data_IF_712484702284
#
_entry.id   IF_712484702284
#
_cell.length_a   1.000
_cell.length_b   1.000
_cell.length_c   1.000
_cell.angle_alpha   90.00
_cell.angle_beta   90.00
_cell.angle_gamma   90.00
#
_symmetry.space_group_name_H-M   'P 1'
#
loop_
_entity.id
_entity.type
_entity.pdbx_description
1 polymer ?
#
# COMPACT_ATOMS: atom_id res chain seq x y z
N UNK A 1 -7.39 38.41 0.13
CA UNK A 1 -7.30 38.19 1.88
C UNK A 1 -6.08 36.78 1.88
N UNK A 2 -5.00 37.73 2.24
CA UNK A 2 -3.45 37.28 2.67
C UNK A 2 -4.20 35.38 3.64
N UNK A 3 -3.85 34.30 2.69
CA UNK A 3 -3.82 32.85 3.20
C UNK A 3 -2.54 32.69 3.58
N UNK A 4 -2.20 33.26 4.80
CA UNK A 4 -0.94 32.19 5.36
C UNK A 4 -1.31 30.94 6.36
N UNK A 5 -1.55 30.11 5.37
CA UNK A 5 -1.83 28.73 6.11
C UNK A 5 -0.24 27.65 6.35
N UNK A 6 -0.74 27.49 7.56
CA UNK A 6 0.33 26.32 8.51
C UNK A 6 0.44 24.85 7.94
N UNK A 7 1.21 24.68 6.89
CA UNK A 7 0.96 23.36 6.89
C UNK A 7 1.34 21.44 7.69
N UNK A 8 0.68 21.11 7.89
CA UNK A 8 1.04 20.15 8.94
C UNK A 8 1.09 18.88 7.93
N UNK A 9 2.39 18.17 8.28
CA UNK A 9 2.41 16.80 7.40
C UNK A 9 2.17 16.02 8.67
N UNK A 10 0.97 15.26 8.56
CA UNK A 10 0.72 14.20 9.23
C UNK A 10 0.94 12.45 8.68
N UNK A 11 1.82 12.02 9.36
CA UNK A 11 2.70 10.99 8.90
C UNK A 11 1.93 9.89 10.10
N UNK A 12 2.63 8.01 9.69
CA UNK A 12 1.42 7.08 10.73
C UNK A 12 2.62 7.60 11.86
N UNK A 13 2.03 6.95 12.79
CA UNK A 13 2.49 6.69 14.40
C UNK A 13 3.97 5.61 14.20
N UNK A 14 4.78 6.31 14.83
CA UNK A 14 6.00 5.96 15.05
C UNK A 14 5.36 4.64 16.10
N UNK A 15 6.57 3.60 16.67
CA UNK A 15 6.24 2.81 17.13
C UNK A 15 6.32 3.06 18.83
N UNK A 16 7.27 4.16 18.86
CA UNK A 16 7.37 5.06 20.48
C UNK A 16 5.83 6.15 20.47
N UNK A 17 4.73 6.49 19.54
CA UNK A 17 4.17 6.95 19.39
C UNK A 17 3.22 6.07 19.79
N UNK A 18 2.86 4.83 19.20
CA UNK A 18 1.95 3.51 19.08
C UNK A 18 2.15 3.36 21.11
N UNK A 19 3.11 3.52 21.41
CA UNK A 19 3.36 3.07 22.85
C UNK A 19 2.44 3.71 23.94
N UNK A 20 3.06 5.13 23.12
CA UNK A 20 1.93 6.29 24.57
C UNK A 20 0.63 6.41 24.28
N UNK A 21 0.23 6.07 22.82
CA UNK A 21 -1.22 5.88 22.59
C UNK A 21 -2.17 4.46 23.06
N UNK A 22 -1.43 3.51 23.10
CA UNK A 22 -2.02 2.21 23.89
C UNK A 22 -1.59 2.12 25.69
N UNK A 23 -0.48 3.09 26.00
CA UNK A 23 0.28 2.90 27.43
C UNK A 23 0.64 1.51 27.88
N UNK A 24 1.09 0.82 26.89
CA UNK A 24 2.13 -0.03 26.98
C UNK A 24 3.76 0.02 27.23
N UNK A 25 4.44 -0.71 27.87
CA UNK A 25 5.72 -0.81 27.84
C UNK A 25 6.31 -1.27 26.22
N UNK A 26 7.15 -1.16 26.08
CA UNK A 26 8.55 -1.41 25.26
C UNK A 26 8.49 -2.86 25.03
N UNK A 27 8.14 -3.79 23.92
CA UNK A 27 8.64 -5.10 24.33
C UNK A 27 8.16 -5.98 23.22
N UNK A 28 8.43 -7.00 22.72
CA UNK A 28 7.94 -7.86 21.58
C UNK A 28 7.00 -8.17 21.58
N UNK A 29 5.68 -7.96 22.41
CA UNK A 29 4.36 -8.23 22.38
C UNK A 29 3.72 -7.09 21.72
N UNK A 30 3.82 -5.76 22.48
CA UNK A 30 3.79 -4.77 21.85
C UNK A 30 4.30 -4.16 20.65
N UNK A 31 5.64 -4.47 20.14
CA UNK A 31 5.99 -4.81 18.84
C UNK A 31 5.18 -5.61 17.52
N UNK A 32 5.07 -6.56 17.89
CA UNK A 32 4.41 -7.54 17.52
C UNK A 32 2.46 -6.85 16.76
N UNK A 33 2.47 -6.45 18.11
CA UNK A 33 0.61 -5.91 18.46
C UNK A 33 0.86 -4.79 16.80
N UNK A 34 1.64 -3.62 16.87
CA UNK A 34 2.25 -2.52 16.49
C UNK A 34 2.72 -3.02 14.94
N UNK A 35 3.02 -4.07 14.09
CA UNK A 35 3.35 -4.58 12.88
C UNK A 35 1.86 -5.24 12.87
N UNK A 36 1.27 -5.85 13.11
CA UNK A 36 0.07 -6.20 13.07
C UNK A 36 -0.83 -5.20 12.36
N UNK A 37 -1.63 -4.30 13.38
CA UNK A 37 -2.27 -3.58 13.34
C UNK A 37 -1.35 -2.52 12.22
N UNK A 38 -0.24 -1.40 11.92
CA UNK A 38 0.22 -0.51 11.32
C UNK A 38 -0.26 0.61 11.91
N UNK A 39 0.34 1.59 11.73
CA UNK A 39 0.51 2.87 12.00
C UNK A 39 0.00 4.34 11.73
N UNK A 40 -1.23 3.59 10.76
CA UNK A 40 -2.14 4.47 10.47
C UNK A 40 -3.68 5.58 11.53
N UNK A 41 -3.21 6.28 11.60
CA UNK A 41 -3.72 6.83 12.86
C UNK A 41 -5.33 6.87 13.21
N UNK A 42 -5.76 6.64 11.74
CA UNK A 42 -7.90 6.02 12.13
C UNK A 42 -8.17 5.00 12.50
N UNK A 43 -6.98 4.01 12.15
CA UNK A 43 -7.13 2.52 12.35
C UNK A 43 -6.76 2.18 13.93
N UNK A 44 -6.95 3.07 14.94
CA UNK A 44 -7.16 3.10 16.27
C UNK A 44 -7.84 4.01 16.73
N UNK A 45 -9.10 4.33 15.78
CA UNK A 45 -10.25 5.08 15.80
C UNK A 45 -11.40 3.98 15.36
N UNK A 46 -11.53 2.49 14.64
CA UNK A 46 -12.22 1.92 13.90
C UNK A 46 -12.70 0.82 15.28
N UNK A 47 -13.79 -0.01 15.25
CA UNK A 47 -14.14 -0.15 16.46
C UNK A 47 -13.90 -1.97 16.05
N UNK A 48 -13.95 -2.53 14.84
CA UNK A 48 -13.75 -4.07 14.53
C UNK A 48 -12.67 -4.09 13.34
N UNK A 49 -12.31 -5.44 13.28
CA UNK A 49 -11.22 -5.82 12.62
C UNK A 49 -11.31 -5.65 10.85
N UNK A 50 -12.91 -5.69 10.99
CA UNK A 50 -13.34 -5.68 9.44
C UNK A 50 -13.35 -4.27 9.42
N UNK A 51 -13.86 -3.46 9.96
CA UNK A 51 -13.20 -2.04 9.67
C UNK A 51 -12.48 -1.13 9.37
N UNK A 52 -11.33 -1.88 9.96
CA UNK A 52 -9.57 -1.75 9.82
C UNK A 52 -9.19 -2.33 8.64
N UNK A 53 -9.91 -3.55 8.14
CA UNK A 53 -9.32 -4.06 6.82
C UNK A 53 -10.33 -2.90 5.70
N UNK A 54 -11.20 -2.93 5.67
CA UNK A 54 -11.82 -2.10 4.94
C UNK A 54 -11.03 -0.58 4.72
N UNK A 55 -10.92 -0.25 5.66
CA UNK A 55 -10.37 1.10 5.87
C UNK A 55 -8.94 1.21 4.72
N UNK A 56 -7.99 0.47 5.37
CA UNK A 56 -6.36 -0.25 4.62
C UNK A 56 -7.02 -0.43 3.04
N UNK A 57 -8.09 -1.26 2.55
CA UNK A 57 -8.32 -1.52 1.40
C UNK A 57 -8.88 0.12 0.74
N UNK A 58 -9.36 0.71 0.81
CA UNK A 58 -9.97 1.99 0.79
C UNK A 58 -9.13 3.16 0.39
N UNK A 59 -7.89 3.29 1.73
CA UNK A 59 -6.28 3.48 1.00
C UNK A 59 -5.97 3.10 0.00
N UNK A 60 -5.51 1.75 0.08
CA UNK A 60 -4.77 1.68 -1.30
C UNK A 60 -5.65 1.57 -2.25
N UNK A 61 -7.17 1.55 -2.63
CA UNK A 61 -7.63 2.27 -4.14
C UNK A 61 -7.72 3.14 -4.16
N UNK A 62 -7.50 4.51 -3.11
CA UNK A 62 -7.51 5.89 -3.23
C UNK A 62 -5.99 5.95 -4.05
N UNK A 63 -5.06 5.80 -3.44
CA UNK A 63 -3.60 5.97 -3.55
C UNK A 63 -3.49 4.93 -5.29
N UNK A 64 -4.20 4.04 -5.42
CA UNK A 64 -4.08 3.38 -7.16
C UNK A 64 -4.62 3.87 -7.83
N UNK A 65 -6.39 4.41 -7.61
CA UNK A 65 -6.67 4.84 -8.35
C UNK A 65 -6.97 6.64 -8.54
N UNK A 66 -6.73 7.16 -7.78
CA UNK A 66 -7.38 8.73 -7.63
C UNK A 66 -5.09 9.51 -7.63
N UNK A 67 -4.50 8.71 -7.23
CA UNK A 67 -3.51 9.38 -7.05
C UNK A 67 -2.49 9.44 -8.07
N UNK A 68 -1.99 7.82 -8.78
CA UNK A 68 -1.60 7.13 -9.65
C UNK A 68 -2.38 6.89 -10.94
N UNK A 69 -3.59 6.63 -11.62
CA UNK A 69 -4.38 6.11 -12.66
C UNK A 69 -4.86 7.76 -13.20
N UNK A 70 -5.30 8.64 -12.25
CA UNK A 70 -5.81 9.28 -12.68
C UNK A 70 -4.94 10.87 -13.30
N UNK A 71 -3.73 10.84 -12.69
CA UNK A 71 -2.10 11.40 -12.74
C UNK A 71 -1.23 11.04 -13.46
N UNK A 72 -1.19 9.86 -14.05
CA UNK A 72 -0.61 8.90 -15.44
C UNK A 72 -1.11 8.28 -15.88
N UNK A 73 -1.28 7.69 -17.56
CA UNK A 73 -1.88 7.35 -18.75
C UNK A 73 -1.58 5.91 -18.30
N UNK A 74 -1.73 5.54 -17.32
CA UNK A 74 -1.84 3.68 -17.02
C UNK A 74 -2.48 3.07 -17.93
N UNK A 75 -2.09 2.12 -18.81
CA UNK A 75 -2.63 1.29 -19.59
C UNK A 75 -3.16 -0.21 -19.28
N UNK A 76 -2.88 -0.55 -18.56
CA UNK A 76 -3.39 -1.55 -17.59
C UNK A 76 -3.64 -1.74 -16.12
N UNK A 77 -4.26 -1.06 -15.74
CA UNK A 77 -4.56 -0.98 -14.44
C UNK A 77 -4.65 -1.89 -13.40
N UNK A 78 -4.74 -3.79 -13.92
CA UNK A 78 -5.12 -4.86 -13.29
C UNK A 78 -3.70 -5.29 -12.78
N UNK A 79 -2.53 -4.80 -14.12
CA UNK A 79 -1.57 -4.79 -14.06
C UNK A 79 -1.16 -4.52 -12.63
N UNK A 80 -1.28 -3.14 -12.68
CA UNK A 80 -0.34 -2.20 -11.70
C UNK A 80 -0.86 -2.80 -10.44
N UNK A 81 -2.30 -3.06 -10.24
CA UNK A 81 -2.49 -3.92 -8.51
C UNK A 81 -2.62 -5.35 -8.42
N UNK A 82 -1.97 -6.04 -9.69
CA UNK A 82 -1.10 -7.02 -9.69
C UNK A 82 -0.09 -7.06 -9.09
N UNK A 83 0.94 -6.20 -9.73
CA UNK A 83 2.48 -5.68 -9.11
C UNK A 83 2.30 -4.99 -7.75
N UNK A 84 0.85 -4.04 -7.27
CA UNK A 84 1.15 -3.60 -5.87
C UNK A 84 0.75 -4.60 -4.71
N UNK A 85 0.44 -6.26 -5.46
CA UNK A 85 -0.04 -6.87 -4.61
C UNK A 85 1.13 -7.73 -3.92
N UNK A 86 2.23 -8.05 -5.17
CA UNK A 86 3.50 -8.46 -5.35
C UNK A 86 4.10 -8.07 -4.42
N UNK A 87 4.41 -6.38 -4.44
CA UNK A 87 5.36 -5.85 -3.71
C UNK A 87 5.23 -5.80 -2.38
N UNK A 88 3.60 -5.75 -2.08
CA UNK A 88 3.19 -6.13 -0.36
C UNK A 88 3.45 -7.77 0.35
N UNK A 89 3.11 -8.16 -0.85
CA UNK A 89 3.66 -9.67 -0.21
C UNK A 89 5.21 -9.84 -0.29
N UNK A 90 5.51 -9.43 -0.88
CA UNK A 90 7.45 -10.11 -0.64
C UNK A 90 8.08 -8.21 0.13
N UNK A 91 7.45 -7.29 0.70
CA UNK A 91 7.50 -6.22 1.21
C UNK A 91 9.15 -6.28 2.00
N UNK A 92 9.84 -7.60 2.55
CA UNK A 92 10.73 -7.80 3.22
C UNK A 92 11.66 -8.23 2.43
N UNK A 93 11.83 -8.73 1.01
CA UNK A 93 12.69 -9.16 -0.22
C UNK A 93 13.00 -8.01 -0.69
N UNK A 94 14.56 -8.65 -1.14
CA UNK A 94 15.17 -7.61 -2.49
C UNK A 94 13.93 -8.08 -3.67
N UNK A 95 13.86 -7.49 -4.48
CA UNK A 95 13.29 -7.68 -5.74
C UNK A 95 13.63 -6.54 -6.70
N UNK A 96 14.09 -6.70 -7.82
CA UNK A 96 14.01 -6.31 -9.47
C UNK A 96 12.80 -6.10 -10.46
N UNK A 97 13.23 -5.14 -11.18
CA UNK A 97 12.01 -5.09 -12.20
C UNK A 97 12.24 -6.70 -13.20
N UNK A 98 13.40 -7.39 -13.35
CA UNK A 98 13.51 -8.63 -14.06
C UNK A 98 12.91 -9.49 -12.98
N UNK A 99 12.88 -9.95 -11.68
CA UNK A 99 12.57 -10.68 -11.30
C UNK A 99 10.76 -10.63 -11.03
N UNK A 100 10.52 -9.00 -10.82
CA UNK A 100 8.89 -9.15 -11.32
C UNK A 100 8.66 -9.70 -12.58
N UNK A 101 8.77 -9.02 -13.57
CA UNK A 101 8.57 -9.26 -14.76
C UNK A 101 8.52 -10.99 -15.12
N UNK A 102 9.75 -11.51 -14.68
CA UNK A 102 10.08 -13.29 -14.68
C UNK A 102 8.86 -13.67 -13.89
N UNK A 103 8.31 -13.53 -12.58
CA UNK A 103 7.09 -13.93 -11.65
C UNK A 103 5.80 -13.96 -12.24
N UNK A 104 5.54 -12.89 -13.27
CA UNK A 104 4.49 -12.47 -14.01
C UNK A 104 3.98 -13.39 -14.98
N UNK A 105 5.32 -13.78 -15.64
CA UNK A 105 5.22 -14.38 -16.64
C UNK A 105 5.12 -15.73 -16.46
N UNK A 106 5.99 -16.28 -15.33
CA UNK A 106 5.60 -17.72 -14.96
C UNK A 106 4.10 -17.83 -14.65
N UNK A 107 3.29 -16.57 -13.66
CA UNK A 107 1.90 -17.17 -13.24
C UNK A 107 1.35 -17.04 -14.61
N UNK A 108 1.74 -17.43 -15.82
CA UNK A 108 0.68 -17.26 -17.29
C UNK A 108 -0.50 -16.79 -17.14
N UNK A 109 -0.75 -15.50 -16.82
CA UNK A 109 -2.00 -14.68 -17.80
C UNK A 109 -0.85 -14.82 -19.11
N UNK A 110 -1.94 -15.82 -19.96
CA UNK A 110 -1.78 -15.59 -21.35
C UNK A 110 -1.96 -14.08 -22.39
N UNK A 111 -1.09 -13.55 -22.20
CA UNK A 111 -0.83 -12.27 -22.78
C UNK A 111 -0.80 -12.76 -24.69
N UNK A 112 -1.85 -13.39 -25.06
CA UNK A 112 -1.78 -13.49 -27.09
C UNK A 112 -0.67 -11.91 -27.04
N UNK A 113 0.45 -12.13 -27.45
CA UNK A 113 1.00 -11.67 -28.20
C UNK A 113 0.75 -11.35 -29.59
N UNK A 114 -0.20 -10.57 -30.15
CA UNK A 114 -0.78 -10.16 -31.71
C UNK A 114 0.52 -9.75 -32.10
N UNK A 115 1.67 -11.30 -33.28
CA UNK A 115 2.83 -10.37 -33.90
C UNK A 115 2.32 -8.99 -34.58
N UNK A 116 2.56 -8.32 -34.97
CA UNK A 116 2.92 -7.17 -35.99
C UNK A 116 1.28 -6.81 -36.73
N UNK A 117 1.17 -5.74 -36.67
CA UNK A 117 0.77 -4.81 -38.16
C UNK A 117 1.91 -4.98 -38.84
N UNK A 118 2.05 -5.49 -40.10
CA UNK A 118 2.91 -5.03 -41.22
C UNK A 118 1.94 -5.19 -42.42
N UNK A 119 1.24 -4.72 -42.61
CA UNK A 119 0.13 -4.61 -44.44
C UNK A 119 -1.15 -5.41 -44.11
#
# INVERSE_FOLDING_TARGET
>A
MWGRYVEFHIFPYSYAEYLQLMQQPAGRASYLAYLQKGGLPELYNLPTVESEKQYVASVKDTILLRDIVKRKPVRDVRLLDDIFIYLVNNASNLFSVQHIVNFFKSKNRKVSMIPYLII
#
